data_IF_881566879962
#
_entry.id   IF_881566879962
#
_cell.length_a   1.000
_cell.length_b   1.000
_cell.length_c   1.000
_cell.angle_alpha   90.00
_cell.angle_beta   90.00
_cell.angle_gamma   90.00
#
_symmetry.space_group_name_H-M   'P 1'
#
loop_
_entity.id
_entity.type
_entity.pdbx_description
1 polymer ?
#
# COMPACT_ATOMS: atom_id res chain seq x y z
N UNK A 1 -36.44 -1.32 -31.13
CA UNK A 1 -35.86 -0.76 -31.94
C UNK A 1 -34.47 -0.50 -30.84
N UNK A 2 -33.33 -0.89 -31.08
CA UNK A 2 -32.11 -1.06 -30.00
C UNK A 2 -31.91 0.11 -29.70
N UNK A 3 -31.97 0.23 -27.72
CA UNK A 3 -31.13 1.65 -27.31
C UNK A 3 -29.76 0.48 -26.67
N UNK A 4 -28.66 1.10 -27.07
CA UNK A 4 -27.45 0.01 -26.82
C UNK A 4 -27.14 0.68 -25.17
N UNK A 5 -27.56 -0.29 -24.67
CA UNK A 5 -26.95 -0.27 -22.93
C UNK A 5 -25.25 -0.94 -23.10
N UNK A 6 -24.47 0.61 -23.82
CA UNK A 6 -23.07 0.27 -23.34
C UNK A 6 -22.81 0.29 -21.71
N UNK A 7 -22.69 -0.41 -21.30
CA UNK A 7 -21.87 -0.95 -20.04
C UNK A 7 -20.70 -0.18 -20.25
N UNK A 8 -20.43 0.72 -19.55
CA UNK A 8 -19.31 1.52 -19.06
C UNK A 8 -18.96 0.78 -17.81
N UNK A 9 -17.68 -0.38 -18.21
CA UNK A 9 -16.98 -1.30 -17.27
C UNK A 9 -16.11 0.23 -16.89
N UNK A 10 -16.74 0.72 -15.66
CA UNK A 10 -15.74 1.61 -14.59
C UNK A 10 -15.23 0.33 -13.46
N UNK A 11 -13.92 0.12 -14.02
CA UNK A 11 -13.35 -0.49 -13.05
C UNK A 11 -12.83 -0.33 -11.63
N UNK A 12 -14.22 -0.18 -10.56
CA UNK A 12 -14.11 0.25 -9.25
C UNK A 12 -12.75 -0.34 -8.59
N UNK A 13 -11.47 0.29 -8.60
CA UNK A 13 -10.59 -0.15 -7.54
C UNK A 13 -10.82 0.12 -6.01
N UNK A 14 -11.58 -1.09 -5.36
CA UNK A 14 -12.16 -0.98 -4.00
C UNK A 14 -10.84 -1.49 -3.48
N UNK A 15 -10.39 -0.55 -2.08
CA UNK A 15 -9.10 -1.05 -1.57
C UNK A 15 -9.41 -0.66 0.21
N UNK A 16 -9.29 -1.92 0.71
CA UNK A 16 -9.50 -1.83 2.15
C UNK A 16 -8.22 -1.38 2.66
N UNK A 17 -8.56 -0.21 3.30
CA UNK A 17 -7.33 -0.07 4.78
C UNK A 17 -7.83 -0.43 6.08
N UNK A 18 -7.38 -0.76 6.39
CA UNK A 18 -7.55 -1.79 7.84
C UNK A 18 -6.39 -0.55 8.93
N UNK A 19 -7.36 -0.63 9.94
CA UNK A 19 -6.90 0.06 11.35
C UNK A 19 -6.19 -0.42 12.53
N UNK A 20 -5.00 -0.44 12.72
CA UNK A 20 -4.61 -1.30 13.81
C UNK A 20 -4.07 0.00 15.03
N UNK A 21 -4.23 -0.45 16.04
CA UNK A 21 -3.62 0.40 17.34
C UNK A 21 -2.71 0.13 18.49
N UNK A 22 -1.93 0.51 19.00
CA UNK A 22 -1.17 0.22 20.23
C UNK A 22 -0.27 0.74 20.90
N UNK A 23 0.46 0.74 22.33
CA UNK A 23 1.33 1.69 22.62
C UNK A 23 2.83 0.83 22.28
N UNK A 24 3.80 1.46 21.43
CA UNK A 24 5.15 1.07 21.16
C UNK A 24 5.84 0.06 22.01
N UNK A 25 5.63 0.47 23.54
CA UNK A 25 6.10 -0.44 24.55
C UNK A 25 5.61 -1.93 24.16
N UNK A 26 4.14 -2.10 24.50
CA UNK A 26 3.41 -3.02 24.24
C UNK A 26 3.78 -4.10 23.37
N UNK A 27 3.76 -3.19 21.77
CA UNK A 27 4.28 -3.68 20.37
C UNK A 27 5.76 -4.30 21.07
N UNK A 28 7.20 -3.91 21.63
CA UNK A 28 7.99 -4.35 21.62
C UNK A 28 8.43 -5.33 22.36
N UNK A 29 7.52 -5.73 23.31
CA UNK A 29 7.47 -6.60 24.37
C UNK A 29 6.82 -8.03 23.57
N UNK A 30 5.75 -7.76 22.40
CA UNK A 30 5.17 -9.07 21.74
C UNK A 30 6.47 -9.52 20.67
N UNK A 31 6.53 -8.49 19.78
CA UNK A 31 7.98 -8.81 19.33
C UNK A 31 9.10 -9.88 19.51
N UNK A 32 9.36 -9.28 20.96
CA UNK A 32 10.69 -10.12 21.79
C UNK A 32 10.39 -11.36 22.53
N UNK A 33 8.90 -11.91 22.52
CA UNK A 33 8.34 -12.71 22.86
C UNK A 33 7.81 -14.01 21.81
N UNK A 34 7.78 -13.52 20.54
CA UNK A 34 7.12 -13.98 19.59
C UNK A 34 8.15 -14.71 18.62
N UNK A 35 8.63 -15.95 19.06
CA UNK A 35 9.58 -16.92 17.94
C UNK A 35 8.97 -16.72 16.50
N UNK A 36 8.72 -15.63 15.89
CA UNK A 36 8.35 -15.54 14.12
C UNK A 36 9.31 -16.02 13.35
N UNK A 37 8.34 -16.88 13.30
CA UNK A 37 8.22 -18.18 11.52
C UNK A 37 9.48 -18.00 10.79
N UNK A 38 10.57 -18.20 10.21
CA UNK A 38 10.82 -18.00 8.61
C UNK A 38 10.05 -17.41 7.82
N UNK A 39 10.11 -16.40 8.24
CA UNK A 39 9.52 -15.20 6.59
C UNK A 39 10.70 -14.91 5.95
N UNK A 40 10.08 -14.31 4.32
CA UNK A 40 11.01 -13.95 3.44
C UNK A 40 11.76 -12.49 4.24
N UNK A 41 13.10 -12.58 3.69
CA UNK A 41 13.69 -11.52 4.26
C UNK A 41 13.55 -10.32 2.82
N UNK A 42 13.38 -9.12 3.13
CA UNK A 42 13.15 -8.34 2.65
C UNK A 42 14.36 -7.04 2.64
N UNK A 43 14.52 -5.87 1.38
CA UNK A 43 15.94 -5.34 1.38
C UNK A 43 15.25 -3.82 1.55
N UNK A 44 15.93 -2.81 2.37
CA UNK A 44 15.17 -1.53 1.86
C UNK A 44 15.59 -1.12 0.49
N UNK A 45 14.50 0.08 -0.15
CA UNK A 45 15.28 -0.11 -1.53
C UNK A 45 16.32 0.77 -1.87
N UNK A 46 17.02 0.63 -2.59
CA UNK A 46 18.11 1.02 -3.43
C UNK A 46 17.51 1.53 -4.51
N UNK A 47 18.27 2.40 -5.17
CA UNK A 47 18.43 3.10 -6.88
C UNK A 47 18.33 2.12 -7.87
N UNK A 48 19.48 0.85 -7.50
CA UNK A 48 19.20 0.12 -8.51
C UNK A 48 18.54 -1.00 -8.39
N UNK A 49 17.62 -1.08 -7.16
CA UNK A 49 16.39 -2.19 -6.96
C UNK A 49 15.24 -1.65 -8.40
N UNK A 50 15.20 -0.61 -8.73
CA UNK A 50 14.24 0.11 -10.16
C UNK A 50 14.21 -0.77 -10.92
N UNK A 51 15.00 -1.62 -11.57
CA UNK A 51 15.48 -2.21 -12.78
C UNK A 51 14.83 -3.79 -12.53
N UNK A 52 14.47 -4.18 -11.27
CA UNK A 52 13.39 -4.91 -10.91
C UNK A 52 12.13 -4.80 -10.65
N UNK A 53 11.79 -3.20 -10.40
CA UNK A 53 10.05 -2.91 -10.24
C UNK A 53 9.63 -2.64 -11.67
N UNK A 54 10.54 -2.09 -12.64
CA UNK A 54 10.32 -1.32 -13.85
C UNK A 54 9.51 -2.32 -14.64
N UNK A 55 9.96 -3.72 -15.02
CA UNK A 55 9.81 -5.01 -16.22
C UNK A 55 8.32 -5.43 -15.82
N UNK A 56 7.73 -4.97 -17.22
CA UNK A 56 6.44 -5.68 -17.29
C UNK A 56 5.60 -6.72 -16.47
N UNK A 57 6.18 -7.62 -16.33
CA UNK A 57 5.83 -8.57 -15.18
C UNK A 57 5.59 -8.23 -13.88
N UNK A 58 6.42 -7.26 -13.34
CA UNK A 58 5.99 -6.88 -12.01
C UNK A 58 5.11 -5.94 -11.93
N UNK A 59 4.57 -5.04 -13.26
CA UNK A 59 3.69 -4.00 -13.05
C UNK A 59 2.23 -4.85 -13.24
N UNK A 60 2.65 -5.53 -14.08
CA UNK A 60 1.42 -6.87 -14.50
C UNK A 60 1.01 -7.71 -13.17
N UNK A 61 1.87 -8.14 -12.76
CA UNK A 61 1.63 -9.39 -11.82
C UNK A 61 1.12 -8.51 -10.05
N UNK A 62 1.70 -7.20 -10.23
CA UNK A 62 1.56 -6.44 -8.38
C UNK A 62 1.06 -5.10 -8.74
N UNK A 63 1.64 -4.45 -9.81
CA UNK A 63 0.80 -3.32 -9.82
C UNK A 63 -0.72 -3.43 -10.18
N UNK A 64 -1.81 -2.29 -9.39
CA UNK A 64 -3.18 -1.99 -9.35
C UNK A 64 -3.08 -1.35 -10.77
N UNK A 65 -3.45 -1.59 -11.97
CA UNK A 65 -3.60 -0.68 -13.35
C UNK A 65 -2.31 -0.31 -13.43
N UNK A 66 -1.57 -0.60 -12.80
CA UNK A 66 0.26 0.16 -13.01
C UNK A 66 0.72 1.16 -12.07
N UNK A 67 -0.25 0.91 -11.46
CA UNK A 67 -0.20 2.42 -10.13
C UNK A 67 0.42 1.77 -9.16
N UNK A 68 1.39 2.56 -8.45
CA UNK A 68 1.92 2.08 -7.02
C UNK A 68 0.98 3.38 -5.75
N UNK A 69 0.91 2.91 -4.93
CA UNK A 69 0.15 3.67 -3.96
C UNK A 69 0.57 4.07 -2.66
N UNK A 70 1.14 5.11 -2.10
CA UNK A 70 2.10 6.16 -0.86
C UNK A 70 0.84 7.26 -0.23
N UNK A 71 0.28 6.59 0.86
CA UNK A 71 -0.30 7.31 1.88
C UNK A 71 -1.63 7.47 1.08
N UNK A 72 -2.10 6.14 0.53
CA UNK A 72 -3.41 6.39 -0.25
C UNK A 72 -3.62 6.52 -1.84
N UNK A 73 -2.95 7.35 -2.08
CA UNK A 73 -2.32 8.15 -3.26
C UNK A 73 -2.09 6.94 -4.34
N UNK A 74 -2.51 7.82 -5.66
CA UNK A 74 -1.72 6.46 -6.48
C UNK A 74 -0.70 7.13 -7.61
N UNK A 75 0.28 6.48 -7.82
CA UNK A 75 1.38 6.91 -8.54
C UNK A 75 1.78 5.96 -9.35
N UNK A 76 2.36 6.90 -10.63
CA UNK A 76 3.01 6.05 -11.38
C UNK A 76 4.42 4.79 -11.06
N UNK A 77 4.98 4.03 -10.96
CA UNK A 77 6.06 3.83 -10.86
C UNK A 77 7.04 4.38 -11.79
N UNK A 78 8.11 5.22 -11.51
CA UNK A 78 9.05 5.75 -11.85
C UNK A 78 10.20 6.24 -11.42
N UNK A 79 11.70 6.53 -11.68
CA UNK A 79 12.54 7.31 -11.22
C UNK A 79 12.56 8.06 -10.40
N UNK A 80 11.49 9.26 -10.88
CA UNK A 80 11.46 10.23 -10.63
C UNK A 80 10.45 10.81 -8.85
N UNK A 81 9.39 9.55 -9.10
CA UNK A 81 8.32 9.26 -7.88
C UNK A 81 9.16 8.79 -6.92
N UNK A 82 9.85 7.44 -7.41
CA UNK A 82 11.12 6.90 -6.46
C UNK A 82 11.70 7.80 -5.78
N UNK A 83 12.46 8.77 -6.14
CA UNK A 83 13.42 9.65 -5.44
C UNK A 83 12.87 10.58 -4.76
N UNK A 84 11.31 11.06 -5.10
CA UNK A 84 10.74 12.01 -4.59
C UNK A 84 10.55 11.22 -3.57
N UNK A 85 9.96 10.10 -2.69
CA UNK A 85 9.60 9.60 -1.87
C UNK A 85 10.85 9.12 -0.85
N UNK A 86 12.29 8.72 -1.55
CA UNK A 86 13.46 8.40 -0.84
C UNK A 86 13.71 10.04 -0.22
N UNK A 87 13.23 11.15 -1.04
CA UNK A 87 13.41 12.50 -0.11
C UNK A 87 12.76 12.86 0.83
N UNK A 88 11.46 12.42 1.05
CA UNK A 88 10.25 12.62 2.20
C UNK A 88 10.49 11.64 3.01
N UNK A 89 11.87 10.58 2.67
CA UNK A 89 11.69 9.73 4.27
C UNK A 89 10.78 8.14 4.19
N UNK A 90 9.95 8.59 2.51
CA UNK A 90 9.15 7.10 3.13
C UNK A 90 10.34 5.66 2.87
N UNK A 91 10.00 5.06 4.19
CA UNK A 91 10.62 3.70 4.03
C UNK A 91 9.97 2.54 3.23
N UNK A 92 10.60 2.91 2.10
CA UNK A 92 10.80 1.73 1.37
C UNK A 92 10.78 0.23 0.93
N UNK A 93 10.25 -0.92 1.13
CA UNK A 93 10.92 -1.95 1.06
C UNK A 93 10.38 -2.74 -0.22
N UNK A 94 11.86 -3.52 -0.80
CA UNK A 94 11.48 -4.87 -1.60
C UNK A 94 12.12 -6.22 -1.67
N UNK A 95 11.41 -6.90 -1.99
CA UNK A 95 11.89 -8.32 -1.24
C UNK A 95 12.91 -8.74 -2.52
N UNK A 96 13.67 -10.14 -2.07
CA UNK A 96 15.62 -10.35 -2.50
C UNK A 96 15.01 -11.04 -3.98
N UNK A 97 13.54 -11.24 -4.45
CA UNK A 97 14.05 -11.78 -5.83
C UNK A 97 14.48 -11.27 -6.68
N UNK A 98 15.96 -11.91 -7.59
CA UNK A 98 16.68 -11.40 -8.33
C UNK A 98 16.05 -10.84 -9.46
N UNK A 99 15.21 -11.03 -10.03
CA UNK A 99 15.14 -11.24 -11.60
C UNK A 99 13.62 -10.10 -11.65
N UNK A 100 12.47 -10.31 -11.40
CA UNK A 100 11.36 -9.54 -11.14
C UNK A 100 11.34 -9.73 -9.75
N UNK A 101 11.02 -8.40 -8.99
CA UNK A 101 10.32 -7.94 -7.81
C UNK A 101 8.96 -8.71 -7.47
N UNK A 102 8.69 -9.57 -6.45
CA UNK A 102 7.29 -9.65 -5.96
C UNK A 102 6.52 -9.02 -5.06
N UNK A 103 7.18 -8.34 -4.60
CA UNK A 103 6.38 -7.30 -3.46
C UNK A 103 6.78 -5.86 -3.46
N UNK A 104 6.39 -4.87 -3.08
CA UNK A 104 7.04 -3.22 -3.01
C UNK A 104 5.80 -2.98 -1.63
N UNK A 105 6.50 -2.47 -0.72
CA UNK A 105 5.94 -1.49 -0.03
C UNK A 105 6.53 -0.29 0.75
N UNK A 106 5.26 0.56 0.94
CA UNK A 106 5.65 2.06 1.46
C UNK A 106 5.17 2.76 2.95
N UNK A 107 6.29 3.24 3.63
CA UNK A 107 6.00 3.29 5.19
C UNK A 107 5.67 4.76 4.97
N UNK A 108 4.93 5.22 5.70
CA UNK A 108 5.18 7.11 5.84
C UNK A 108 4.44 7.26 7.40
N UNK A 109 5.03 8.16 8.11
CA UNK A 109 4.10 8.25 9.53
C UNK A 109 4.43 10.49 9.11
N UNK A 110 3.25 10.42 10.07
CA UNK A 110 2.71 12.26 10.87
C UNK A 110 1.87 11.81 12.11
N UNK A 111 2.20 12.87 12.61
CA UNK A 111 2.11 13.31 14.02
C UNK A 111 0.59 14.06 14.13
N UNK A 112 -0.09 13.00 14.86
CA UNK A 112 -1.91 13.82 15.43
C UNK A 112 -1.85 14.36 16.59
N UNK A 113 -2.86 15.42 16.98
CA UNK A 113 -3.46 15.18 18.15
C UNK A 113 -3.38 14.22 19.07
N UNK A 114 -3.97 12.79 18.94
CA UNK A 114 -4.57 11.66 19.03
C UNK A 114 -3.30 10.48 19.50
N UNK A 115 -2.22 11.22 18.61
CA UNK A 115 -0.68 10.04 18.63
C UNK A 115 -0.44 10.15 17.16
N UNK A 116 1.02 9.28 17.04
CA UNK A 116 1.37 8.94 15.72
C UNK A 116 0.55 7.99 14.70
N UNK A 117 0.49 8.27 13.49
CA UNK A 117 -0.28 7.71 12.20
C UNK A 117 0.99 7.13 11.41
N UNK A 118 1.17 5.98 11.37
CA UNK A 118 2.17 5.28 10.27
C UNK A 118 1.17 4.70 8.91
N UNK A 119 1.70 4.96 7.75
CA UNK A 119 1.08 4.21 6.68
C UNK A 119 1.54 3.64 6.41
N UNK A 120 1.45 2.13 5.88
CA UNK A 120 1.75 1.06 5.42
C UNK A 120 1.01 0.75 3.87
N UNK A 121 1.20 1.14 2.80
CA UNK A 121 0.99 0.12 1.33
C UNK A 121 1.93 -0.63 0.82
N UNK A 122 1.09 -2.20 0.78
CA UNK A 122 1.90 -2.92 0.51
C UNK A 122 1.32 -3.84 -0.60
N UNK A 123 2.07 -3.61 -1.80
CA UNK A 123 1.55 -3.91 -3.07
C UNK A 123 2.35 -5.67 -3.13
N UNK A 124 1.81 -7.04 -3.06
CA UNK A 124 2.32 -8.03 -3.06
C UNK A 124 0.94 -9.12 -3.12
N UNK A 125 0.97 -10.43 -3.70
CA UNK A 125 0.24 -11.19 -3.58
C UNK A 125 0.54 -12.20 -2.74
N UNK A 126 0.96 -12.46 -2.14
CA UNK A 126 1.80 -13.74 -1.37
C UNK A 126 1.87 -13.76 0.20
N UNK A 127 0.91 -14.20 0.74
CA UNK A 127 0.82 -14.05 2.31
C UNK A 127 2.02 -13.97 3.09
N UNK A 128 3.46 -14.77 2.86
CA UNK A 128 4.47 -14.71 3.69
C UNK A 128 4.83 -13.43 3.38
N UNK A 129 5.68 -12.95 2.07
CA UNK A 129 5.73 -11.57 1.20
C UNK A 129 5.00 -10.44 2.72
N UNK A 130 3.82 -10.25 2.82
CA UNK A 130 2.56 -9.25 3.22
C UNK A 130 2.83 -9.59 4.46
N UNK A 131 3.06 -10.52 5.25
CA UNK A 131 3.69 -10.39 6.46
C UNK A 131 4.80 -9.98 6.93
N UNK A 132 5.90 -10.56 5.95
CA UNK A 132 7.11 -9.81 6.07
C UNK A 132 7.02 -8.40 5.88
N UNK A 133 6.18 -7.57 5.03
CA UNK A 133 5.72 -6.35 5.09
C UNK A 133 5.58 -5.82 6.22
N UNK A 134 4.61 -6.25 6.83
CA UNK A 134 3.85 -5.54 7.91
C UNK A 134 4.95 -5.58 9.12
N UNK A 135 5.58 -6.62 9.32
CA UNK A 135 6.87 -6.62 10.60
C UNK A 135 7.71 -6.09 10.20
N UNK A 136 8.31 -5.85 9.18
CA UNK A 136 9.36 -4.52 9.30
C UNK A 136 9.54 -3.10 9.17
N UNK A 137 7.67 -2.92 8.76
CA UNK A 137 7.03 -1.97 8.89
C UNK A 137 7.18 -1.55 10.53
N UNK A 138 6.48 -2.31 11.06
CA UNK A 138 5.82 -1.99 12.79
C UNK A 138 7.42 -1.98 13.00
N UNK A 139 8.31 -3.03 13.05
CA UNK A 139 9.93 -2.67 13.43
C UNK A 139 10.44 -1.29 13.75
N UNK A 140 10.22 -1.25 12.17
CA UNK A 140 10.95 0.18 12.06
C UNK A 140 10.31 1.55 12.51
N UNK A 141 8.73 1.65 12.74
CA UNK A 141 8.26 2.31 13.41
C UNK A 141 8.86 2.11 15.13
N UNK A 142 8.46 1.18 15.55
CA UNK A 142 8.94 0.86 17.12
C UNK A 142 10.29 1.07 17.58
N UNK A 143 10.84 1.51 16.55
CA UNK A 143 12.65 1.82 16.47
C UNK A 143 12.54 3.28 16.74
N UNK A 144 11.56 4.37 16.22
CA UNK A 144 11.83 5.54 15.75
C UNK A 144 10.44 6.61 16.66
N UNK A 145 9.64 5.29 17.23
CA UNK A 145 8.48 6.43 17.88
C UNK A 145 8.13 5.76 19.17
N UNK A 146 7.50 6.68 19.72
CA UNK A 146 7.20 6.13 21.41
C UNK A 146 5.66 6.83 21.75
N UNK A 147 4.79 5.71 22.64
CA UNK A 147 3.59 5.96 23.00
C UNK A 147 2.66 4.84 22.21
N UNK A 148 1.38 5.71 21.80
CA UNK A 148 0.88 5.55 21.15
C UNK A 148 0.64 5.84 19.28
N UNK A 149 0.54 4.26 18.69
CA UNK A 149 0.72 4.86 17.71
C UNK A 149 -0.35 4.04 16.62
N UNK A 150 -1.44 4.69 15.31
CA UNK A 150 -2.21 4.20 15.00
C UNK A 150 -1.86 3.40 13.02
N UNK A 151 -1.47 2.53 13.35
CA UNK A 151 -1.08 1.80 11.60
C UNK A 151 -2.34 1.75 10.78
N UNK A 152 -2.18 2.25 9.51
CA UNK A 152 -3.30 2.48 8.54
C UNK A 152 -2.53 1.43 7.20
N UNK A 153 -3.20 -0.31 6.98
CA UNK A 153 -2.72 -1.07 6.13
C UNK A 153 -3.28 -1.12 5.05
N UNK A 154 -2.68 -0.99 3.81
CA UNK A 154 -3.44 -1.07 2.76
C UNK A 154 -2.94 -2.23 2.23
N UNK A 155 -3.96 -3.15 1.90
CA UNK A 155 -3.18 -4.39 0.38
C UNK A 155 -3.96 -4.11 -0.50
N UNK A 156 -3.11 -3.91 -1.79
CA UNK A 156 -3.77 -4.54 -3.21
C UNK A 156 -4.60 -5.24 -3.56
N UNK A 157 -4.22 -6.49 -2.70
CA UNK A 157 -4.62 -7.88 -2.74
C UNK A 157 -5.76 -7.90 -2.10
N UNK A 158 -6.99 -7.75 -2.46
CA UNK A 158 -8.17 -7.87 -1.88
C UNK A 158 -7.94 -9.28 -0.71
N UNK A 159 -7.32 -10.85 -1.11
CA UNK A 159 -7.54 -11.79 -0.57
C UNK A 159 -6.63 -11.88 0.41
N UNK A 160 -5.65 -11.00 0.70
CA UNK A 160 -4.71 -10.78 2.03
C UNK A 160 -5.14 -10.09 2.97
N UNK A 161 -6.82 -9.29 2.63
CA UNK A 161 -7.32 -9.17 3.72
C UNK A 161 -7.31 -9.51 5.18
N UNK A 162 -7.86 -10.60 5.38
CA UNK A 162 -8.12 -11.92 6.40
C UNK A 162 -6.52 -12.18 6.80
N UNK A 163 -5.97 -11.98 6.15
CA UNK A 163 -4.34 -12.61 7.07
C UNK A 163 -3.70 -11.27 7.90
N UNK A 164 -4.47 -10.38 6.82
CA UNK A 164 -3.28 -9.24 7.65
C UNK A 164 -4.52 -8.77 8.75
N UNK A 165 -5.61 -8.97 9.12
CA UNK A 165 -6.03 -8.41 10.03
C UNK A 165 -5.88 -9.62 11.23
N UNK A 166 -5.72 -11.05 10.76
CA UNK A 166 -5.06 -11.93 11.90
C UNK A 166 -4.19 -11.90 12.33
N UNK A 167 -2.58 -11.71 11.38
CA UNK A 167 -1.21 -11.21 11.70
C UNK A 167 -0.92 -10.04 12.54
N UNK A 168 -2.08 -8.76 12.16
CA UNK A 168 -1.58 -7.94 12.91
C UNK A 168 -2.35 -8.43 14.71
N UNK A 169 -3.48 -8.88 14.92
CA UNK A 169 -4.19 -8.96 16.29
C UNK A 169 -3.51 -10.09 16.74
N UNK A 170 -3.38 -11.08 16.29
CA UNK A 170 -2.96 -12.59 16.78
C UNK A 170 -1.38 -12.59 17.04
N UNK A 171 -0.84 -12.46 16.10
CA UNK A 171 0.56 -12.47 16.20
C UNK A 171 1.81 -11.37 16.76
N UNK A 172 1.20 -9.64 15.98
CA UNK A 172 1.45 -8.56 16.88
C UNK A 172 0.35 -8.19 18.01
N UNK A 173 -0.15 -8.47 17.98
CA UNK A 173 -1.03 -8.51 19.56
C UNK A 173 -1.78 -6.78 19.28
N UNK A 174 -1.90 -6.16 17.95
CA UNK A 174 -2.20 -5.12 17.67
C UNK A 174 -3.77 -5.01 18.41
N UNK A 175 -4.64 -3.90 18.55
CA UNK A 175 -6.11 -4.30 18.83
C UNK A 175 -6.67 -3.26 17.12
N UNK A 176 -7.23 -3.87 16.33
CA UNK A 176 -8.13 -3.65 15.71
C UNK A 176 -9.01 -2.73 15.73
N UNK A 177 -9.00 -1.65 14.92
CA UNK A 177 -10.36 -0.63 15.48
C UNK A 177 -11.55 -0.41 14.20
N UNK A 178 -12.73 -0.49 14.71
CA UNK A 178 -14.13 -0.91 13.93
C UNK A 178 -14.11 0.19 12.77
N UNK A 179 -13.24 0.65 12.43
CA UNK A 179 -13.44 1.75 11.31
C UNK A 179 -12.24 1.71 9.95
N UNK A 180 -12.77 0.35 9.78
CA UNK A 180 -12.01 -0.12 8.01
C UNK A 180 -12.68 1.12 7.47
N UNK A 181 -11.95 1.57 6.61
CA UNK A 181 -12.45 2.21 5.33
C UNK A 181 -12.18 1.52 3.77
N UNK A 182 -12.75 1.61 3.60
CA UNK A 182 -13.29 1.48 1.57
C UNK A 182 -12.69 2.51 0.76
N UNK A 183 -11.90 2.61 0.36
CA UNK A 183 -11.94 3.92 -1.29
C UNK A 183 -11.73 2.99 -2.08
N UNK A 184 -13.10 3.69 -2.78
CA UNK A 184 -13.23 3.76 -4.54
C UNK A 184 -12.66 4.86 -5.00
N UNK A 185 -11.44 4.05 -5.85
CA UNK A 185 -10.77 5.45 -6.71
C UNK A 185 -11.57 5.39 -7.90
N UNK A 186 -11.95 6.31 -8.10
CA UNK A 186 -12.95 7.25 -9.35
C UNK A 186 -11.87 7.21 -10.84
N UNK A 187 -11.44 6.55 -11.94
CA UNK A 187 -10.69 6.69 -12.57
C UNK A 187 -12.22 7.77 -13.77
N UNK A 188 -11.61 8.68 -13.66
CA UNK A 188 -12.03 10.03 -14.76
C UNK A 188 -11.40 9.65 -16.12
N UNK A 189 -12.57 9.35 -17.03
CA UNK A 189 -11.95 9.12 -18.23
C UNK A 189 -12.00 9.82 -18.78
N UNK A 190 -10.86 10.78 -18.89
CA UNK A 190 -9.87 11.89 -19.41
C UNK A 190 -10.34 12.49 -21.08
N UNK A 191 -10.60 10.37 -21.76
CA UNK A 191 -11.19 10.64 -23.32
C UNK A 191 -12.71 11.18 -23.14
N UNK A 192 -13.52 11.03 -22.60
CA UNK A 192 -14.72 11.57 -22.28
C UNK A 192 -15.09 13.17 -21.74
N UNK A 193 -14.04 13.45 -21.17
CA UNK A 193 -13.63 15.00 -20.94
C UNK A 193 -13.52 15.49 -21.97
N UNK A 194 -12.47 14.94 -22.68
CA UNK A 194 -12.12 16.06 -23.67
C UNK A 194 -13.07 15.86 -25.35
N UNK A 195 -13.89 15.00 -25.49
CA UNK A 195 -15.29 15.17 -26.30
C UNK A 195 -16.03 15.71 -26.16
N UNK A 196 -16.61 15.99 -24.80
CA UNK A 196 -17.74 17.19 -24.31
C UNK A 196 -16.67 18.22 -24.25
N UNK A 197 -15.87 18.49 -24.09
CA UNK A 197 -14.78 20.00 -24.62
C UNK A 197 -14.78 19.99 -25.80
N UNK A 198 -14.83 19.33 -26.98
CA UNK A 198 -14.64 19.29 -28.39
C UNK A 198 -16.41 19.58 -28.93
N UNK A 199 -17.52 19.46 -28.41
CA UNK A 199 -19.06 19.88 -28.32
C UNK A 199 -19.30 20.95 -28.23
N UNK A 200 -18.84 21.49 -27.65
CA UNK A 200 -19.55 23.55 -28.06
C UNK A 200 -18.69 24.66 -28.39
N UNK A 201 -18.71 24.08 -30.10
CA UNK A 201 -18.50 25.72 -30.71
C UNK A 201 -19.99 26.15 -31.04
N UNK A 202 -20.41 26.40 -29.98
CA UNK A 202 -21.93 27.42 -30.09
C UNK A 202 -21.40 29.03 -31.14
N UNK A 203 -22.39 28.57 -32.12
CA UNK A 203 -22.34 29.75 -33.32
C UNK A 203 -22.69 30.62 -32.48
N UNK A 204 -22.04 31.98 -32.79
CA UNK A 204 -22.62 33.65 -32.59
C UNK A 204 -21.62 34.06 -33.57
#
# INVERSE_FOLDING_TARGET
MCCICQEIWTNYLIKDVMYFQSDVSAIQNSLLSNNMTFLPTLNLYQPPDLHRLLPPAFSAAILSEGRMFVDWDPYKLSESNMKQFERAGCYILVDQTKTAAKSLSFGVSYVTPRGRVYHIDIHCKDEALCRAHIINHVKNACSQYTGMITFCIMVIDQALKETVVKYCVENLTLSHLPHDHTYSLYETDLTAIGKAATGSKAKY
#
